data_IF_197350711564
#
_entry.id   IF_197350711564
#
_cell.length_a   1.000
_cell.length_b   1.000
_cell.length_c   1.000
_cell.angle_alpha   90.00
_cell.angle_beta   90.00
_cell.angle_gamma   90.00
#
_symmetry.space_group_name_H-M   'P 1'
#
loop_
_entity.id
_entity.type
_entity.pdbx_description
1 polymer ?
#
# COMPACT_ATOMS: atom_id res chain seq x y z
N UNK A 1 11.86 28.37 -24.69
CA UNK A 1 10.64 28.97 -24.48
C UNK A 1 10.05 27.16 -24.69
N UNK A 2 9.52 26.79 -25.61
CA UNK A 2 8.74 25.70 -26.45
C UNK A 2 8.99 24.16 -25.95
N UNK A 3 10.77 23.72 -25.74
CA UNK A 3 11.09 22.80 -24.87
C UNK A 3 10.59 22.71 -23.27
N UNK A 4 10.74 23.69 -22.81
CA UNK A 4 10.18 23.71 -21.20
C UNK A 4 9.10 23.67 -20.95
N UNK A 5 7.93 24.44 -21.88
CA UNK A 5 6.50 24.56 -21.71
C UNK A 5 5.90 22.25 -22.05
N UNK A 6 6.95 21.90 -22.88
CA UNK A 6 6.41 20.95 -23.06
C UNK A 6 7.07 19.69 -22.25
N UNK A 7 8.42 20.02 -21.38
CA UNK A 7 8.85 19.32 -20.35
C UNK A 7 7.61 19.12 -19.24
N UNK A 8 7.37 20.49 -18.63
CA UNK A 8 6.47 20.91 -17.52
C UNK A 8 4.96 20.21 -18.26
N UNK A 9 4.48 20.21 -19.18
CA UNK A 9 3.52 19.64 -19.31
C UNK A 9 3.62 18.30 -19.18
N UNK A 10 4.26 17.22 -19.62
CA UNK A 10 4.87 16.08 -19.61
C UNK A 10 5.00 15.65 -18.25
N UNK A 11 5.52 16.07 -17.48
CA UNK A 11 5.89 16.03 -15.97
C UNK A 11 4.42 16.04 -15.14
N UNK A 12 3.59 17.29 -15.54
CA UNK A 12 2.17 17.46 -14.98
C UNK A 12 1.36 16.03 -15.38
N UNK A 13 1.49 15.94 -16.48
CA UNK A 13 0.11 14.52 -16.66
C UNK A 13 1.06 13.11 -16.11
N UNK A 14 2.11 13.23 -16.09
CA UNK A 14 3.34 11.97 -15.12
C UNK A 14 2.37 11.97 -13.64
N UNK A 15 2.50 13.14 -13.15
CA UNK A 15 2.08 13.33 -11.94
C UNK A 15 0.62 13.36 -11.42
N UNK A 16 0.04 13.56 -12.88
CA UNK A 16 -1.60 13.42 -12.17
C UNK A 16 -2.17 11.87 -12.64
N UNK A 17 -1.21 11.64 -12.95
CA UNK A 17 -1.78 9.72 -13.93
C UNK A 17 -1.68 8.94 -12.70
N UNK A 18 -0.47 8.86 -11.41
CA UNK A 18 -0.54 8.44 -10.48
C UNK A 18 -1.56 8.64 -9.37
N UNK A 19 -2.69 9.42 -9.86
CA UNK A 19 -3.64 9.55 -8.79
C UNK A 19 -5.19 8.85 -9.26
N UNK A 20 -5.08 8.93 -10.74
CA UNK A 20 -5.94 8.16 -11.26
C UNK A 20 -6.10 6.54 -11.25
N UNK A 21 -5.00 6.44 -11.08
CA UNK A 21 -4.28 4.43 -11.05
C UNK A 21 -3.60 4.37 -9.63
N UNK A 22 -4.71 3.31 -8.86
CA UNK A 22 -4.13 2.28 -7.61
C UNK A 22 -3.11 1.94 -8.05
N UNK A 23 -1.61 2.30 -7.76
CA UNK A 23 -0.90 1.78 -7.31
C UNK A 23 -0.45 1.05 -5.83
N UNK A 24 0.51 -0.31 -5.98
CA UNK A 24 0.88 -0.46 -4.72
C UNK A 24 1.80 0.59 -4.12
N UNK A 25 1.59 0.35 -2.85
CA UNK A 25 3.01 1.60 -2.40
C UNK A 25 4.23 0.24 -2.61
N UNK A 26 5.10 1.26 -2.92
CA UNK A 26 6.61 0.83 -2.88
C UNK A 26 7.24 0.67 -0.87
N UNK A 27 6.54 1.40 -0.47
CA UNK A 27 6.93 2.07 1.34
C UNK A 27 5.41 1.74 2.09
N UNK A 28 5.83 0.96 2.95
CA UNK A 28 4.76 0.91 4.54
C UNK A 28 5.13 1.47 5.48
N UNK A 29 4.71 2.11 6.75
CA UNK A 29 4.60 2.61 7.75
C UNK A 29 3.88 1.10 8.87
N UNK A 30 4.68 0.51 9.37
CA UNK A 30 3.70 -0.33 10.46
C UNK A 30 3.90 0.09 12.33
N UNK A 31 2.11 0.76 12.31
CA UNK A 31 2.12 1.65 13.55
C UNK A 31 1.58 0.75 14.46
N UNK A 32 1.21 -0.49 14.03
CA UNK A 32 0.91 -1.46 15.22
C UNK A 32 2.20 -2.36 15.54
N UNK A 33 1.93 -2.69 16.81
CA UNK A 33 2.77 -3.89 17.95
C UNK A 33 2.29 -5.42 17.36
N UNK A 34 1.94 -5.69 15.79
CA UNK A 34 1.58 -6.85 15.39
C UNK A 34 2.75 -7.75 14.88
N UNK A 35 3.83 -6.44 14.33
CA UNK A 35 4.89 -7.09 13.87
C UNK A 35 5.49 -5.84 14.45
N UNK A 36 7.06 -5.85 14.19
CA UNK A 36 7.81 -3.94 14.61
C UNK A 36 7.40 -3.60 14.06
N UNK A 37 7.41 -2.38 14.89
CA UNK A 37 7.09 -0.76 14.63
C UNK A 37 8.20 -0.37 13.51
N UNK A 38 7.88 0.25 12.03
CA UNK A 38 8.42 0.41 11.38
C UNK A 38 7.94 1.01 10.09
N UNK A 39 9.49 0.86 9.15
CA UNK A 39 9.08 1.04 8.02
C UNK A 39 9.79 0.32 7.17
N UNK A 40 8.40 -0.48 5.97
CA UNK A 40 8.64 -1.69 5.12
C UNK A 40 8.92 -1.29 3.53
N UNK A 41 10.11 -1.74 3.09
CA UNK A 41 9.72 -1.77 2.32
C UNK A 41 9.20 -2.89 1.35
N UNK A 42 8.06 -2.70 0.38
CA UNK A 42 6.95 -3.36 -0.36
C UNK A 42 7.70 -4.13 -2.06
N UNK A 43 7.56 -5.32 -2.12
CA UNK A 43 8.27 -6.50 -3.09
C UNK A 43 7.16 -6.90 -4.03
N UNK A 44 7.30 -7.21 -5.37
CA UNK A 44 6.05 -8.18 -5.40
C UNK A 44 6.66 -9.74 -5.42
N UNK A 45 5.07 -10.43 -5.21
CA UNK A 45 5.19 -11.42 -4.44
C UNK A 45 6.02 -12.51 -5.58
N UNK A 46 7.08 -13.13 -5.21
CA UNK A 46 7.63 -14.26 -5.82
C UNK A 46 6.92 -15.76 -5.28
N UNK A 47 7.64 -16.29 -4.28
CA UNK A 47 7.36 -17.31 -3.68
C UNK A 47 6.87 -17.22 -2.41
N UNK A 48 5.60 -17.28 -1.63
CA UNK A 48 5.69 -17.34 -0.07
C UNK A 48 6.22 -18.54 0.41
N UNK A 49 6.55 -18.12 2.04
CA UNK A 49 6.72 -18.56 2.54
C UNK A 49 5.77 -18.99 3.98
N UNK A 50 5.59 -19.93 4.61
CA UNK A 50 5.06 -19.57 6.37
C UNK A 50 6.20 -18.66 7.08
N UNK A 51 5.55 -17.71 7.52
CA UNK A 51 6.45 -16.42 8.49
C UNK A 51 6.81 -15.42 7.36
N UNK A 52 6.76 -16.01 6.34
CA UNK A 52 6.67 -14.36 5.49
C UNK A 52 5.69 -13.15 6.00
N UNK A 53 6.18 -11.78 5.47
CA UNK A 53 5.44 -10.79 5.70
C UNK A 53 4.66 -9.98 4.51
N UNK A 54 3.61 -10.16 4.37
CA UNK A 54 2.58 -9.53 3.47
C UNK A 54 2.06 -8.34 3.71
N UNK A 55 1.80 -7.50 2.83
CA UNK A 55 1.02 -6.33 2.55
C UNK A 55 -0.15 -6.91 2.19
N UNK A 56 -1.34 -6.98 3.18
CA UNK A 56 -2.78 -7.20 2.38
C UNK A 56 -3.78 -6.10 2.67
N UNK A 57 -5.00 -6.07 1.67
CA UNK A 57 -6.01 -5.38 1.07
C UNK A 57 -7.01 -6.12 2.05
N UNK A 58 -7.63 -5.55 3.15
CA UNK A 58 -8.57 -6.75 4.35
C UNK A 58 -10.10 -6.74 2.91
N UNK A 59 -10.86 -8.13 3.05
CA UNK A 59 -12.11 -7.84 2.34
C UNK A 59 -13.17 -6.35 2.73
N UNK A 60 -14.03 -6.17 1.81
CA UNK A 60 -14.48 -4.98 1.88
C UNK A 60 -15.34 -5.15 3.60
N UNK A 61 -16.48 -5.98 3.24
CA UNK A 61 -16.53 -6.88 4.84
C UNK A 61 -16.14 -6.81 5.63
N UNK A 62 -14.83 -6.53 5.91
CA UNK A 62 -13.85 -6.63 7.25
C UNK A 62 -12.72 -5.63 7.19
N UNK A 63 -13.01 -4.17 5.94
CA UNK A 63 -12.85 -3.05 6.19
C UNK A 63 -13.68 -2.40 6.83
N UNK A 64 -14.96 -2.94 6.45
CA UNK A 64 -16.27 -1.58 7.01
C UNK A 64 -16.03 -2.85 8.57
N UNK A 65 -15.97 -3.57 8.78
CA UNK A 65 -16.17 -4.30 10.68
C UNK A 65 -15.28 -3.35 11.30
N UNK A 66 -13.68 -3.52 10.74
CA UNK A 66 -12.91 -2.51 11.41
C UNK A 66 -12.97 -1.56 11.30
N UNK A 67 -13.56 -0.87 10.73
CA UNK A 67 -13.99 0.86 10.35
C UNK A 67 -14.48 1.43 11.52
N UNK A 68 -15.80 0.41 11.47
CA UNK A 68 -17.15 0.78 12.67
C UNK A 68 -16.34 0.51 13.94
N UNK A 69 -15.19 -0.13 14.29
CA UNK A 69 -14.81 -0.40 15.76
C UNK A 69 -13.83 0.57 15.60
N UNK A 70 -13.11 1.71 15.14
CA UNK A 70 -12.38 2.31 14.99
C UNK A 70 -10.86 1.86 15.19
N UNK A 71 -10.62 0.61 14.44
CA UNK A 71 -9.44 -0.42 14.92
C UNK A 71 -8.67 -0.22 13.01
N UNK A 72 -9.34 0.05 12.29
CA UNK A 72 -8.93 0.15 11.37
C UNK A 72 -9.41 1.52 10.22
N UNK A 73 -8.78 2.51 9.70
CA UNK A 73 -9.68 3.24 9.16
C UNK A 73 -9.69 2.58 7.31
N UNK A 74 -11.06 2.85 6.73
CA UNK A 74 -10.81 2.35 5.13
C UNK A 74 -9.44 2.67 4.34
N UNK A 75 -9.37 1.64 3.33
CA UNK A 75 -8.74 1.63 2.72
C UNK A 75 -7.40 1.62 3.37
N UNK A 76 -6.88 1.24 4.29
CA UNK A 76 -5.64 0.65 5.11
C UNK A 76 -5.29 -0.29 4.97
N UNK A 77 -4.02 -0.52 4.42
CA UNK A 77 -3.48 -2.16 4.17
C UNK A 77 -3.33 -2.46 5.32
N UNK A 78 -2.77 -3.87 5.66
CA UNK A 78 -2.56 -4.54 6.85
C UNK A 78 -1.02 -5.27 6.48
N UNK A 79 -0.01 -5.27 7.26
CA UNK A 79 1.21 -6.15 7.69
C UNK A 79 0.70 -7.43 8.26
N UNK A 80 0.94 -8.38 7.46
CA UNK A 80 0.57 -10.21 8.36
C UNK A 80 1.62 -10.74 8.09
N UNK A 81 2.07 -11.95 9.31
CA UNK A 81 2.88 -13.01 8.58
C UNK A 81 1.68 -14.03 8.24
N UNK A 82 2.37 -14.60 7.74
CA UNK A 82 1.60 -16.31 6.86
C UNK A 82 1.57 -16.76 7.57
N UNK A 83 0.53 -17.65 8.37
CA UNK A 83 0.51 -18.85 9.07
C UNK A 83 0.57 -19.91 8.73
N UNK A 84 0.11 -19.92 7.36
CA UNK A 84 -0.15 -21.53 6.44
C UNK A 84 -0.48 -21.28 5.00
N UNK A 85 -0.21 -21.70 4.14
CA UNK A 85 -0.51 -21.73 2.50
C UNK A 85 -1.25 -22.75 2.10
#
# INVERSE_FOLDING_TARGET
MIRSIVLTLLASCAVTSTFVTTHDPLLVWNASASVPIGLYSVQPISKLAVTDLVVARPPEAIQDWLAKRHYLALGVLLIKRIAAL
#
